data_IF_727677950328
#
_entry.id   IF_727677950328
#
_cell.length_a   1.000
_cell.length_b   1.000
_cell.length_c   1.000
_cell.angle_alpha   90.00
_cell.angle_beta   90.00
_cell.angle_gamma   90.00
#
_symmetry.space_group_name_H-M   'P 1'
#
loop_
_entity.id
_entity.type
_entity.pdbx_description
1 polymer ?
#
# COMPACT_ATOMS: atom_id res chain seq x y z
N UNK A 1 5.61 -14.34 0.19
CA UNK A 1 4.23 -14.39 0.22
C UNK A 1 3.45 -14.48 2.15
N UNK A 2 4.34 -14.88 3.01
CA UNK A 2 3.75 -14.83 3.83
C UNK A 2 3.50 -13.40 4.80
N UNK A 3 3.89 -12.13 4.70
CA UNK A 3 4.10 -10.54 5.22
C UNK A 3 2.42 -10.42 4.39
N UNK A 4 1.99 -10.70 3.00
CA UNK A 4 0.95 -10.59 2.13
C UNK A 4 -0.75 -10.60 3.33
N UNK A 5 -0.01 -12.06 3.93
CA UNK A 5 -1.12 -12.38 4.58
C UNK A 5 -1.67 -12.24 5.82
N UNK A 6 -0.36 -11.44 6.27
CA UNK A 6 -0.46 -10.75 7.87
C UNK A 6 -0.89 -9.92 7.80
N UNK A 7 -0.87 -8.70 6.59
CA UNK A 7 -1.53 -7.46 6.64
C UNK A 7 -2.97 -7.52 6.01
N UNK A 8 -3.31 -8.58 5.36
CA UNK A 8 -4.92 -8.86 5.26
C UNK A 8 -5.34 -9.10 6.27
N UNK A 9 -4.86 -10.02 7.14
CA UNK A 9 -5.38 -10.19 8.33
C UNK A 9 -5.62 -9.30 9.21
N UNK A 10 -4.29 -8.36 10.02
CA UNK A 10 -4.49 -7.28 9.97
C UNK A 10 -5.80 -6.17 10.02
N UNK A 11 -6.13 -6.26 8.95
CA UNK A 11 -7.01 -5.23 7.87
C UNK A 11 -8.41 -5.90 8.26
N UNK A 12 -8.47 -7.50 8.07
CA UNK A 12 -9.70 -8.23 8.76
C UNK A 12 -10.15 -7.78 10.02
N UNK A 13 -9.02 -7.84 10.47
CA UNK A 13 -9.00 -7.33 12.59
C UNK A 13 -9.28 -5.90 12.63
N UNK A 14 -9.41 -4.97 11.76
CA UNK A 14 -9.79 -3.60 11.79
C UNK A 14 -8.88 -2.35 11.62
N UNK A 15 -7.35 -3.37 11.38
CA UNK A 15 -6.75 -2.06 10.94
C UNK A 15 -7.04 -1.04 9.53
N UNK A 16 -7.06 0.22 9.52
CA UNK A 16 -7.58 1.50 8.09
C UNK A 16 -6.45 1.97 7.76
N UNK A 17 -5.44 2.19 9.05
CA UNK A 17 -3.92 3.01 8.25
C UNK A 17 -2.72 1.79 8.34
N UNK A 18 -1.89 2.30 7.19
CA UNK A 18 -0.68 1.90 7.38
C UNK A 18 0.49 2.57 7.47
N UNK A 19 1.10 2.94 8.67
CA UNK A 19 2.38 3.70 8.66
C UNK A 19 3.44 3.34 7.38
N UNK A 20 3.79 3.49 6.76
CA UNK A 20 5.11 3.48 6.10
C UNK A 20 6.36 4.24 6.10
N UNK A 21 6.14 5.40 7.23
CA UNK A 21 7.76 5.83 7.39
C UNK A 21 8.66 5.07 7.69
N UNK A 22 8.48 4.16 7.81
CA UNK A 22 9.91 3.31 8.28
C UNK A 22 10.44 2.30 7.47
N UNK A 23 9.43 2.64 5.92
CA UNK A 23 10.21 1.94 4.69
C UNK A 23 11.50 2.40 4.19
N UNK A 24 12.71 2.31 4.40
CA UNK A 24 13.95 2.73 3.78
C UNK A 24 14.27 2.28 2.45
N UNK A 25 13.73 1.20 1.91
CA UNK A 25 13.73 0.65 0.22
C UNK A 25 12.53 0.59 0.01
N UNK A 26 11.95 1.06 -1.17
CA UNK A 26 10.92 0.27 -2.22
C UNK A 26 11.73 0.04 -3.69
N UNK A 27 10.97 -0.78 -4.07
CA UNK A 27 11.77 -1.65 -5.60
C UNK A 27 9.51 -1.52 -6.03
N UNK A 28 9.46 -1.63 -7.32
CA UNK A 28 8.50 -1.36 -8.10
C UNK A 28 7.60 -2.98 -7.57
N UNK A 29 8.04 -3.85 -7.22
CA UNK A 29 7.24 -5.13 -6.65
C UNK A 29 6.88 -4.75 -5.07
N UNK A 30 7.59 -3.95 -4.46
CA UNK A 30 6.92 -3.63 -3.13
C UNK A 30 5.80 -2.11 -3.23
N UNK A 31 5.69 -1.92 -4.27
CA UNK A 31 4.62 -0.70 -4.77
C UNK A 31 3.54 -1.29 -5.38
N UNK A 32 3.57 -2.13 -6.23
CA UNK A 32 2.74 -3.13 -6.97
C UNK A 32 1.90 -3.97 -5.95
N UNK A 33 2.32 -4.46 -4.46
CA UNK A 33 2.03 -4.86 -3.39
C UNK A 33 1.19 -3.79 -2.71
N UNK A 34 1.78 -2.93 -2.57
CA UNK A 34 0.84 -2.26 -1.54
C UNK A 34 -0.06 -1.72 -2.39
N UNK A 35 -0.36 -1.53 -3.13
CA UNK A 35 -1.39 -1.06 -4.90
C UNK A 35 -2.34 -2.22 -4.83
N UNK A 36 -1.80 -3.73 -4.76
CA UNK A 36 -2.54 -4.80 -4.47
C UNK A 36 -3.71 -4.77 -3.38
N UNK A 37 -2.87 -4.63 -1.86
CA UNK A 37 -3.47 -4.57 -0.58
C UNK A 37 -4.84 -3.53 -0.88
N UNK A 38 -4.51 -2.35 -1.30
CA UNK A 38 -5.57 -1.38 -1.76
C UNK A 38 -6.61 -1.60 -2.28
N UNK A 39 -5.88 -2.15 -3.43
CA UNK A 39 -7.57 -2.44 -4.49
C UNK A 39 -8.18 -3.99 -3.53
N UNK A 40 -7.35 -4.68 -3.12
CA UNK A 40 -8.40 -5.51 -2.68
C UNK A 40 -9.28 -4.88 -1.27
N UNK A 41 -8.67 -4.06 -0.47
CA UNK A 41 -9.31 -3.64 0.33
C UNK A 41 -10.34 -2.55 0.32
N UNK A 42 -10.46 -2.25 -1.02
CA UNK A 42 -11.45 -1.38 -1.67
C UNK A 42 -12.61 -2.52 -2.15
N UNK A 43 -12.24 -3.88 -2.98
CA UNK A 43 -13.26 -5.32 -3.10
C UNK A 43 -13.94 -5.21 -2.01
N UNK A 44 -13.43 -5.01 -0.90
CA UNK A 44 -13.95 -5.94 0.50
C UNK A 44 -14.54 -4.61 1.10
N UNK A 45 -15.26 -3.35 0.65
CA UNK A 45 -15.18 -2.41 1.18
C UNK A 45 -14.87 -1.85 2.41
N UNK A 46 -13.17 -2.10 2.51
CA UNK A 46 -12.70 -1.99 3.26
C UNK A 46 -12.00 -0.29 3.23
N UNK A 47 -11.84 1.07 3.36
CA UNK A 47 -11.19 2.21 3.13
C UNK A 47 -10.01 1.79 3.89
N UNK A 48 -8.56 2.29 3.01
CA UNK A 48 -7.55 1.85 4.01
C UNK A 48 -6.70 3.21 3.44
N UNK A 49 -6.09 3.47 4.58
CA UNK A 49 -4.86 4.54 4.11
C UNK A 49 -3.98 4.32 4.49
N UNK A 50 -3.14 4.96 3.79
CA UNK A 50 -1.29 4.94 4.15
C UNK A 50 -0.81 6.20 4.44
N UNK A 51 0.09 6.04 5.35
CA UNK A 51 0.54 7.18 5.97
C UNK A 51 2.16 7.25 5.46
N UNK A 52 2.68 8.47 5.63
CA UNK A 52 4.28 8.34 6.12
C UNK A 52 4.86 7.91 4.56
N UNK A 53 3.99 7.65 3.48
CA UNK A 53 5.08 7.63 1.89
C UNK A 53 6.02 7.81 1.64
N UNK A 54 7.26 7.05 1.44
CA UNK A 54 8.44 7.35 0.90
C UNK A 54 8.53 8.30 -0.17
N UNK A 55 9.43 8.78 -0.16
CA UNK A 55 9.60 10.19 -1.40
C UNK A 55 9.75 8.92 -2.39
N UNK A 56 10.86 8.08 -2.26
CA UNK A 56 10.92 6.91 -3.56
C UNK A 56 9.70 6.00 -3.76
N UNK A 57 9.13 5.77 -3.34
CA UNK A 57 7.74 5.19 -3.88
C UNK A 57 6.72 6.12 -4.39
N UNK A 58 6.46 7.24 -3.99
CA UNK A 58 6.30 8.22 -5.39
C UNK A 58 6.82 8.32 -6.04
N UNK A 59 8.16 8.65 -6.59
CA UNK A 59 8.87 8.49 -7.73
C UNK A 59 8.65 7.56 -8.74
N UNK A 60 8.49 6.07 -8.03
CA UNK A 60 8.67 4.61 -8.58
C UNK A 60 6.96 5.03 -9.33
N UNK A 61 6.02 5.48 -8.30
CA UNK A 61 4.54 5.07 -9.02
C UNK A 61 4.20 6.32 -9.98
N UNK A 62 4.69 7.55 -10.30
CA UNK A 62 4.85 8.74 -11.27
C UNK A 62 5.79 8.18 -12.56
N UNK A 63 6.45 7.38 -12.27
CA UNK A 63 6.92 6.41 -13.25
C UNK A 63 6.53 5.50 -14.05
N UNK A 64 6.16 4.29 -13.84
CA UNK A 64 5.04 3.51 -14.08
C UNK A 64 3.52 3.87 -13.95
N UNK A 65 3.12 5.46 -13.90
CA UNK A 65 1.69 6.07 -14.08
C UNK A 65 1.03 5.46 -13.53
N UNK A 66 1.23 5.09 -12.48
CA UNK A 66 -0.01 4.71 -10.97
C UNK A 66 0.01 5.40 -9.85
N UNK A 67 0.66 6.52 -9.99
CA UNK A 67 0.29 7.75 -9.09
C UNK A 67 -0.74 8.40 -8.20
N UNK A 68 -2.32 8.21 -9.33
CA UNK A 68 -3.54 8.71 -9.15
C UNK A 68 -3.80 7.52 -8.31
N UNK A 69 -3.38 6.09 -8.19
CA UNK A 69 -3.96 5.31 -6.84
C UNK A 69 -3.19 5.22 -5.70
N UNK A 70 -2.35 5.73 -5.52
CA UNK A 70 -1.66 6.49 -4.26
C UNK A 70 -2.61 7.22 -3.63
N UNK A 71 -3.29 8.50 -4.37
CA UNK A 71 -3.40 9.88 -3.48
C UNK A 71 -5.41 9.38 -3.58
N UNK A 72 -5.65 8.16 -3.66
CA UNK A 72 -7.63 8.23 -3.49
C UNK A 72 -7.39 7.29 -2.78
#
# INVERSE_FOLDING_TARGET
>A
MHQIELARIAIEDGAREINLSKIERVDSTALAYWLSLQRWSRTQNIELRWSGLPDQMLSIAELVGVDDLIHA
#
